data_IF_275546221614
#
_entry.id   IF_275546221614
#
_cell.length_a   1.000
_cell.length_b   1.000
_cell.length_c   1.000
_cell.angle_alpha   90.00
_cell.angle_beta   90.00
_cell.angle_gamma   90.00
#
_symmetry.space_group_name_H-M   'P 1'
#
loop_
_entity.id
_entity.type
_entity.pdbx_description
1 polymer ?
#
# COMPACT_ATOMS: atom_id res chain seq x y z
N UNK A 1 7.11 -14.61 -25.06
CA UNK A 1 8.31 -14.31 -23.77
C UNK A 1 8.09 -12.87 -23.57
N UNK A 2 7.26 -12.22 -22.75
CA UNK A 2 7.31 -10.98 -22.24
C UNK A 2 6.41 -10.59 -21.06
N UNK A 3 6.84 -10.06 -20.40
CA UNK A 3 6.05 -10.17 -19.07
C UNK A 3 6.85 -9.77 -18.08
N UNK A 4 7.44 -8.85 -18.13
CA UNK A 4 7.95 -7.94 -16.39
C UNK A 4 7.85 -6.59 -17.17
N UNK A 5 7.17 -5.89 -15.91
CA UNK A 5 6.58 -4.64 -16.04
C UNK A 5 7.91 -3.89 -15.93
N UNK A 6 7.80 -2.49 -16.19
CA UNK A 6 8.75 -1.56 -15.65
C UNK A 6 9.15 -1.42 -14.70
N UNK A 7 10.41 -1.43 -14.21
CA UNK A 7 11.08 -1.72 -13.02
C UNK A 7 10.71 0.05 -12.05
N UNK A 8 9.50 -0.43 -10.65
CA UNK A 8 9.18 0.79 -10.34
C UNK A 8 10.43 1.09 -9.78
N UNK A 9 10.78 2.85 -9.94
CA UNK A 9 11.77 3.26 -9.35
C UNK A 9 11.63 3.87 -7.75
N UNK A 10 10.37 3.70 -7.53
CA UNK A 10 10.51 4.31 -5.95
C UNK A 10 10.48 3.29 -4.60
N UNK A 11 11.05 3.80 -3.52
CA UNK A 11 11.13 2.77 -2.41
C UNK A 11 9.62 2.15 -2.41
N UNK A 12 10.02 0.65 -1.74
CA UNK A 12 8.86 0.00 -1.62
C UNK A 12 9.04 -0.64 0.15
N UNK A 13 8.07 -0.34 0.70
CA UNK A 13 7.91 -0.53 1.84
C UNK A 13 6.34 -1.62 2.23
N UNK A 14 7.18 -3.43 2.98
CA UNK A 14 5.78 -4.02 2.63
C UNK A 14 5.44 -5.01 3.64
N UNK A 15 4.36 -5.07 4.20
CA UNK A 15 4.14 -5.93 5.39
C UNK A 15 2.64 -6.62 5.47
N UNK A 16 2.83 -7.82 4.76
CA UNK A 16 1.45 -8.57 4.96
C UNK A 16 0.85 -8.27 3.47
N UNK A 17 -0.81 -7.81 3.74
CA UNK A 17 -1.28 -7.49 2.54
C UNK A 17 -1.34 -6.27 1.80
N UNK A 18 -0.16 -5.50 2.31
CA UNK A 18 -0.23 -3.93 2.09
C UNK A 18 1.10 -3.49 1.83
N UNK A 19 0.82 -2.88 0.71
CA UNK A 19 2.31 -2.44 0.38
C UNK A 19 2.15 -0.74 0.17
N UNK A 20 3.08 -0.09 0.28
CA UNK A 20 3.32 1.07 0.25
C UNK A 20 5.14 1.70 0.22
N UNK A 21 4.75 3.33 0.16
CA UNK A 21 6.54 3.88 -0.54
C UNK A 21 7.24 3.64 0.79
N UNK A 22 6.39 4.25 2.22
CA UNK A 22 7.05 3.95 3.55
C UNK A 22 6.75 3.49 4.42
N UNK A 23 7.54 3.18 5.48
CA UNK A 23 7.25 2.42 6.62
C UNK A 23 6.48 3.31 7.41
N UNK A 24 6.43 4.90 7.77
CA UNK A 24 5.06 5.15 8.73
C UNK A 24 4.00 5.03 7.67
N UNK A 25 3.57 5.07 6.80
CA UNK A 25 2.66 4.58 5.72
C UNK A 25 2.01 3.70 6.14
N UNK A 26 2.82 2.07 6.31
CA UNK A 26 2.25 0.94 6.95
C UNK A 26 1.69 1.23 8.09
N UNK A 27 2.69 1.97 9.14
CA UNK A 27 1.87 1.94 10.54
C UNK A 27 0.83 2.83 10.08
N UNK A 28 0.72 3.74 9.64
CA UNK A 28 -1.14 4.18 9.47
C UNK A 28 -1.78 3.58 8.89
N UNK A 29 -1.49 2.72 7.79
CA UNK A 29 -2.56 1.81 7.07
C UNK A 29 -3.29 0.55 7.50
N UNK A 30 -2.06 0.01 8.57
CA UNK A 30 -2.52 -0.84 9.65
C UNK A 30 -3.31 0.19 10.88
N UNK A 31 -3.32 0.96 11.06
CA UNK A 31 -4.23 1.63 12.54
C UNK A 31 -5.31 2.18 11.93
N UNK A 32 -5.82 2.51 10.45
CA UNK A 32 -7.11 2.99 9.45
C UNK A 32 -7.54 1.30 9.60
N UNK A 33 -6.71 0.37 8.88
CA UNK A 33 -7.41 -0.91 9.51
C UNK A 33 -8.27 -1.50 10.30
N UNK A 34 -7.17 -1.38 11.72
CA UNK A 34 -7.92 -2.04 12.61
C UNK A 34 -9.62 -1.34 12.93
N UNK A 35 -9.10 0.41 12.31
CA UNK A 35 -10.54 1.17 13.26
C UNK A 35 -11.13 0.95 12.14
N UNK A 36 -11.27 0.00 11.12
CA UNK A 36 -12.44 -0.48 9.74
C UNK A 36 -12.55 0.94 9.32
N UNK A 37 -11.73 1.82 8.60
CA UNK A 37 -11.66 2.95 8.01
C UNK A 37 -10.23 2.85 6.77
N UNK A 38 -9.90 2.27 6.69
CA UNK A 38 -8.73 1.89 5.70
C UNK A 38 -9.22 2.17 4.40
N UNK A 39 -10.65 1.65 3.52
CA UNK A 39 -11.28 1.72 2.81
C UNK A 39 -12.15 3.28 2.60
N UNK A 40 -11.30 4.26 1.93
CA UNK A 40 -12.25 5.55 1.69
C UNK A 40 -13.35 5.45 0.40
N UNK A 41 -14.29 5.23 1.25
CA UNK A 41 -15.41 5.58 0.23
C UNK A 41 -15.10 6.70 -1.13
N UNK A 42 -14.56 6.24 -1.86
CA UNK A 42 -14.46 7.17 -3.11
C UNK A 42 -15.60 6.34 -4.07
N UNK A 43 -16.88 7.64 -3.85
CA UNK A 43 -18.04 7.05 -5.09
C UNK A 43 -17.45 7.96 -5.86
N UNK A 44 -17.16 7.04 -6.81
CA UNK A 44 -17.30 6.77 -8.70
C UNK A 44 -17.36 5.57 -9.04
#
# INVERSE_FOLDING_TARGET
>A
MGGAGEPLQEPVAWNGPIVMNAQEQLRQAFGELEKGTFVKNKGW
#
